data_IF_951268479927
#
_entry.id   IF_951268479927
#
_cell.length_a   1.000
_cell.length_b   1.000
_cell.length_c   1.000
_cell.angle_alpha   90.00
_cell.angle_beta   90.00
_cell.angle_gamma   90.00
#
_symmetry.space_group_name_H-M   'P 1'
#
loop_
_entity.id
_entity.type
_entity.pdbx_description
1 polymer ?
#
# COMPACT_ATOMS: atom_id res chain seq x y z
N UNK A 1 3.71 4.63 -0.48
CA UNK A 1 2.99 3.45 -0.07
C UNK A 1 2.27 4.16 1.44
N UNK A 2 1.01 4.17 0.96
CA UNK A 2 -0.22 4.99 2.36
C UNK A 2 -0.17 3.68 3.23
N UNK A 3 0.24 3.97 4.38
CA UNK A 3 -0.44 3.14 5.62
C UNK A 3 -1.23 3.62 6.31
N UNK A 4 -2.15 2.66 7.24
CA UNK A 4 -2.33 2.89 8.48
C UNK A 4 -1.61 1.75 9.59
N UNK A 5 -1.57 2.24 10.99
CA UNK A 5 -0.77 1.47 12.06
C UNK A 5 -2.37 1.06 12.93
N UNK A 6 -2.31 -0.44 13.10
CA UNK A 6 -3.03 -1.22 13.34
C UNK A 6 -3.45 -0.76 15.08
N UNK A 7 -4.70 -1.02 15.05
CA UNK A 7 -5.27 -0.53 16.67
C UNK A 7 -4.85 -1.08 17.52
N UNK A 8 -4.20 -2.68 17.10
CA UNK A 8 -3.57 -4.00 17.95
C UNK A 8 -2.20 -3.52 17.80
N UNK A 9 -1.87 -2.35 17.18
CA UNK A 9 -0.19 -1.95 17.09
C UNK A 9 0.05 -2.07 18.66
N UNK A 10 1.58 -2.42 19.13
CA UNK A 10 2.25 -2.81 20.40
C UNK A 10 2.87 -1.11 20.38
N UNK A 11 2.99 -0.13 19.18
CA UNK A 11 3.06 1.38 19.22
C UNK A 11 1.89 2.22 19.85
N UNK A 12 1.51 1.77 20.70
CA UNK A 12 0.33 2.64 21.60
C UNK A 12 0.01 4.51 20.76
N UNK A 13 1.37 5.19 20.76
CA UNK A 13 0.84 6.59 20.57
C UNK A 13 0.45 7.14 18.94
N UNK A 14 0.68 5.71 18.13
CA UNK A 14 0.52 5.62 16.94
C UNK A 14 -0.56 4.80 16.02
N UNK A 15 -1.50 4.20 17.10
CA UNK A 15 -2.61 3.10 17.04
C UNK A 15 -3.44 3.92 15.91
N UNK A 16 -4.14 3.89 14.65
CA UNK A 16 -5.27 4.00 14.23
C UNK A 16 -4.78 5.38 13.04
N UNK A 17 -3.65 5.55 13.25
CA UNK A 17 -2.95 7.00 12.74
C UNK A 17 -2.40 6.34 11.13
N UNK A 18 -2.42 7.07 10.16
CA UNK A 18 -2.35 6.81 8.81
C UNK A 18 -0.61 7.62 8.57
N UNK A 19 0.37 7.07 7.61
CA UNK A 19 1.70 7.48 6.99
C UNK A 19 1.95 7.12 6.15
N UNK A 20 2.74 7.18 5.31
CA UNK A 20 3.16 7.27 4.55
C UNK A 20 4.60 6.60 4.17
N UNK A 21 5.08 5.20 4.24
CA UNK A 21 6.16 4.38 3.88
C UNK A 21 7.72 5.34 3.74
N UNK A 22 8.27 5.61 3.96
CA UNK A 22 9.79 6.17 3.49
C UNK A 22 11.02 4.94 2.93
N UNK A 23 10.91 4.43 4.32
CA UNK A 23 11.97 3.44 3.42
C UNK A 23 11.17 1.67 4.48
N UNK A 24 12.11 1.04 3.83
CA UNK A 24 12.02 -0.63 4.58
C UNK A 24 13.26 -1.35 4.88
N UNK A 25 13.65 -1.78 6.10
CA UNK A 25 14.50 -2.57 6.40
C UNK A 25 14.17 -3.73 7.50
N UNK A 26 14.33 -5.02 6.66
CA UNK A 26 14.29 -5.89 7.94
C UNK A 26 12.90 -6.31 8.59
N UNK A 27 11.87 -6.44 8.07
CA UNK A 27 10.22 -6.71 8.14
C UNK A 27 9.88 -4.96 9.02
N UNK A 28 10.81 -4.26 9.08
CA UNK A 28 10.04 -3.28 9.47
C UNK A 28 10.24 -1.90 8.33
N UNK A 29 9.64 -1.23 8.94
CA UNK A 29 9.50 0.02 7.72
C UNK A 29 9.55 1.62 8.43
N UNK A 30 9.73 2.07 7.79
CA UNK A 30 9.96 3.89 8.68
C UNK A 30 8.64 4.48 8.05
N UNK A 31 8.03 5.01 8.76
CA UNK A 31 6.92 5.81 8.36
C UNK A 31 6.79 7.14 8.93
N UNK A 32 6.54 7.92 7.99
CA UNK A 32 6.19 9.64 8.47
C UNK A 32 5.13 9.45 8.17
N UNK A 33 4.62 9.91 9.56
CA UNK A 33 3.02 9.81 10.36
C UNK A 33 2.56 11.82 9.50
N UNK A 34 1.61 11.70 9.76
CA UNK A 34 0.71 13.12 9.05
C UNK A 34 1.10 14.25 10.22
N UNK A 35 1.95 14.14 11.27
CA UNK A 35 2.57 15.15 12.07
C UNK A 35 4.00 15.64 11.86
N UNK A 36 4.82 15.01 10.00
CA UNK A 36 5.72 15.38 9.89
C UNK A 36 6.88 14.63 10.71
N UNK A 37 6.81 13.75 12.17
CA UNK A 37 7.08 12.70 12.84
C UNK A 37 7.41 11.16 12.09
N UNK A 38 9.11 10.71 11.71
CA UNK A 38 9.07 9.65 11.15
C UNK A 38 9.68 8.62 12.24
N UNK A 39 8.84 7.26 12.26
CA UNK A 39 8.63 5.75 13.25
C UNK A 39 9.20 5.16 12.29
N UNK A 40 9.90 4.05 13.12
CA UNK A 40 9.93 2.75 12.93
C UNK A 40 9.12 1.83 13.59
N UNK A 41 8.34 0.94 12.22
CA UNK A 41 6.78 0.04 12.55
C UNK A 41 7.25 -1.13 12.32
N UNK A 42 6.99 -2.31 13.07
CA UNK A 42 7.01 -3.81 12.33
C UNK A 42 5.79 -3.62 11.33
N UNK A 43 6.32 -4.34 10.20
CA UNK A 43 5.37 -4.75 9.24
C UNK A 43 3.99 -5.37 9.57
N UNK A 44 3.88 -5.86 10.52
CA UNK A 44 2.87 -6.92 10.89
C UNK A 44 1.78 -5.83 11.57
N UNK A 45 2.49 -4.47 12.04
CA UNK A 45 1.36 -3.45 13.19
C UNK A 45 1.14 -2.43 11.85
N UNK A 46 1.37 -2.91 10.40
CA UNK A 46 0.67 -1.89 9.43
C UNK A 46 -0.53 -2.67 8.26
N UNK A 47 -1.21 -2.11 7.96
CA UNK A 47 -2.05 -2.10 7.02
C UNK A 47 -2.00 -1.30 6.02
N UNK A 48 -2.11 -1.83 4.51
CA UNK A 48 -1.70 -1.25 3.48
C UNK A 48 -2.71 -0.65 3.19
N UNK A 49 -2.62 0.94 2.65
CA UNK A 49 -4.15 1.65 2.25
C UNK A 49 -4.62 0.68 0.91
N UNK A 50 -5.83 0.07 0.46
CA UNK A 50 -6.19 -0.73 -0.73
C UNK A 50 -6.08 0.97 -1.70
N UNK A 51 -5.71 0.75 -2.79
CA UNK A 51 -6.04 1.78 -3.58
C UNK A 51 -7.71 1.63 -4.41
N UNK A 52 -8.42 3.58 -4.92
CA UNK A 52 -9.33 3.45 -5.43
C UNK A 52 -9.34 3.19 -7.21
N UNK A 53 -10.38 3.30 -7.51
CA UNK A 53 -10.30 3.41 -9.36
C UNK A 53 -9.42 5.13 -9.73
N UNK A 54 -9.08 4.84 -10.50
CA UNK A 54 -7.79 6.35 -10.93
C UNK A 54 -6.81 6.86 -9.74
N UNK A 55 -6.43 5.65 -9.05
CA UNK A 55 -5.38 6.19 -8.23
C UNK A 55 -4.48 5.36 -8.31
N UNK A 56 -3.14 5.76 -8.04
CA UNK A 56 -1.96 4.82 -8.08
C UNK A 56 -1.71 3.61 -7.20
N UNK A 57 -1.12 3.13 -7.60
CA UNK A 57 -0.96 1.66 -6.68
C UNK A 57 0.44 1.11 -6.99
N UNK A 58 0.61 0.25 -5.93
CA UNK A 58 2.39 -0.76 -6.30
C UNK A 58 1.93 -1.75 -5.40
N UNK A 59 2.53 -2.73 -6.34
CA UNK A 59 2.57 -3.90 -6.01
C UNK A 59 3.09 -4.28 -4.67
N UNK A 60 2.86 -5.40 -3.86
CA UNK A 60 3.24 -5.37 -2.41
C UNK A 60 3.94 -7.13 -2.76
N UNK A 61 3.60 -7.72 -3.81
CA UNK A 61 3.90 -8.92 -4.00
C UNK A 61 5.82 -9.18 -4.63
N UNK A 62 6.22 -10.13 -4.86
CA UNK A 62 7.81 -10.14 -4.98
C UNK A 62 8.40 -10.51 -6.17
N UNK A 63 7.32 -10.45 -7.12
CA UNK A 63 7.83 -10.26 -8.70
C UNK A 63 8.05 -9.17 -9.51
N UNK A 64 8.51 -8.13 -8.13
CA UNK A 64 9.78 -7.48 -9.11
C UNK A 64 9.45 -6.23 -9.62
N UNK A 65 7.87 -5.43 -9.60
CA UNK A 65 7.36 -4.07 -10.47
C UNK A 65 7.79 -3.34 -9.40
N UNK A 66 8.78 -2.08 -9.35
CA UNK A 66 9.11 -1.37 -8.95
C UNK A 66 7.82 -0.38 -9.16
N UNK A 67 7.72 0.05 -10.04
CA UNK A 67 6.85 0.90 -10.92
C UNK A 67 5.63 1.22 -10.03
N UNK A 68 5.36 2.42 -9.81
CA UNK A 68 3.46 2.65 -9.68
C UNK A 68 2.91 2.28 -10.84
N UNK A 69 1.83 1.85 -10.40
CA UNK A 69 0.19 1.58 -11.92
C UNK A 69 -0.69 2.69 -11.55
N UNK A 70 -1.68 2.69 -12.42
CA UNK A 70 -2.82 3.36 -12.03
C UNK A 70 -4.07 2.06 -12.49
N UNK A 71 -4.73 2.08 -11.20
CA UNK A 71 -6.13 1.32 -11.15
C UNK A 71 -6.89 1.98 -12.37
N UNK A 72 -7.15 1.01 -13.19
CA UNK A 72 -8.74 1.53 -14.63
C UNK A 72 -9.65 0.72 -14.67
N UNK A 73 -9.68 -0.38 -13.50
CA UNK A 73 -11.11 -1.17 -13.46
C UNK A 73 -11.10 -1.87 -12.02
N UNK A 74 -12.42 -1.86 -11.25
CA UNK A 74 -12.56 -2.93 -10.50
C UNK A 74 -13.40 -4.35 -10.89
N UNK A 75 -13.06 -5.22 -11.13
CA UNK A 75 -14.46 -6.51 -10.94
C UNK A 75 -14.83 -6.47 -9.86
N UNK A 76 -15.94 -6.36 -9.66
CA UNK A 76 -16.76 -6.09 -8.61
C UNK A 76 -17.86 -7.53 -8.76
N UNK A 77 -17.39 -8.32 -9.64
CA UNK A 77 -18.06 -9.93 -9.99
C UNK A 77 -16.95 -11.16 -9.44
N UNK A 78 -16.01 -10.85 -9.80
CA UNK A 78 -15.10 -11.49 -9.79
C UNK A 78 -14.36 -11.39 -8.52
N UNK A 79 -13.99 -12.02 -7.17
CA UNK A 79 -12.79 -12.23 -6.25
C UNK A 79 -12.05 -11.30 -6.03
N UNK A 80 -12.59 -9.69 -5.89
CA UNK A 80 -11.66 -8.56 -5.71
C UNK A 80 -10.63 -8.48 -6.32
N UNK A 81 -10.12 -8.87 -7.56
CA UNK A 81 -9.60 -8.77 -8.58
C UNK A 81 -9.68 -7.10 -9.13
N UNK A 82 -8.54 -6.62 -9.40
CA UNK A 82 -8.26 -5.09 -10.26
C UNK A 82 -7.43 -5.39 -11.26
N UNK A 83 -7.86 -4.34 -12.14
CA UNK A 83 -6.98 -4.00 -13.29
C UNK A 83 -6.01 -2.63 -13.30
N UNK A 84 -5.04 -2.96 -13.22
CA UNK A 84 -3.60 -2.08 -13.38
C UNK A 84 -2.79 -1.77 -14.32
N UNK A 85 -2.91 -0.52 -14.70
CA UNK A 85 -1.54 -0.10 -15.90
C UNK A 85 -0.90 0.45 -15.77
N UNK A 86 0.23 -0.39 -15.96
CA UNK A 86 2.04 0.09 -15.69
C UNK A 86 2.32 1.02 -16.70
N UNK A 87 2.53 2.25 -16.45
CA UNK A 87 3.09 3.11 -17.86
C UNK A 87 2.00 3.05 -18.87
N UNK A 88 2.81 2.66 -20.32
CA UNK A 88 2.10 2.70 -21.51
C UNK A 88 1.88 0.68 -21.97
N UNK A 89 2.86 -0.25 -21.13
CA UNK A 89 2.52 -1.27 -20.95
C UNK A 89 1.07 -2.02 -20.95
N UNK A 90 0.88 -3.01 -21.56
CA UNK A 90 -0.83 -4.07 -21.45
C UNK A 90 -0.81 -3.56 -19.60
N UNK A 91 -2.37 -3.52 -19.40
CA UNK A 91 -2.88 -3.89 -18.22
C UNK A 91 -2.85 -5.28 -17.31
N UNK A 92 -3.06 -5.33 -16.14
CA UNK A 92 -2.37 -5.87 -15.32
C UNK A 92 -3.61 -6.73 -14.61
N UNK A 93 -4.59 -7.76 -14.54
CA UNK A 93 -4.82 -8.13 -13.67
C UNK A 93 -4.74 -8.75 -12.51
N UNK A 94 -5.04 -8.06 -10.77
CA UNK A 94 -4.15 -8.84 -9.78
C UNK A 94 -5.42 -8.87 -9.03
N UNK A 95 -5.37 -9.27 -7.89
CA UNK A 95 -6.07 -9.26 -6.48
C UNK A 95 -5.45 -7.81 -5.84
N UNK A 96 -6.49 -7.55 -5.67
CA UNK A 96 -6.63 -5.85 -4.39
C UNK A 96 -5.78 -5.91 -3.82
N UNK A 97 -5.97 -6.94 -2.43
CA UNK A 97 -4.43 -7.14 -1.45
C UNK A 97 -3.17 -7.31 -1.50
N UNK A 98 -2.94 -7.20 -3.23
CA UNK A 98 -1.44 -6.85 -3.49
C UNK A 98 -1.34 -5.65 -3.89
N UNK A 99 -2.50 -4.86 -3.71
CA UNK A 99 -2.45 -3.63 -4.00
C UNK A 99 -1.93 -2.41 -2.69
N UNK A 100 -0.51 -1.62 -2.73
CA UNK A 100 -1.01 -0.52 -1.43
C UNK A 100 -0.83 0.61 -2.58
N UNK A 101 -1.47 1.81 -2.31
CA UNK A 101 -1.71 3.09 -2.81
C UNK A 101 -0.69 3.44 -2.85
N UNK A 102 -0.31 4.95 -3.72
CA UNK A 102 0.75 5.48 -3.56
C UNK A 102 0.53 6.97 -4.17
N UNK A 103 0.76 8.02 -3.09
CA UNK A 103 0.80 9.27 -3.32
C UNK A 103 1.45 10.09 -3.90
#
# INVERSE_FOLDING_TARGET
>A
MEVRVKDSSSITEFRGKTGIVVSNEDRAFTIRISNGKERVIPGCDLEPFTPGLGERAKLLTTNGRIDDGLVVEYDEDEDDDVTIKFGNEESVIVPIDYLCKVR
#
